data_IF_612611773760
#
_entry.id   IF_612611773760
#
_cell.length_a   1.000
_cell.length_b   1.000
_cell.length_c   1.000
_cell.angle_alpha   90.00
_cell.angle_beta   90.00
_cell.angle_gamma   90.00
#
_symmetry.space_group_name_H-M   'P 1'
#
loop_
_entity.id
_entity.type
_entity.pdbx_description
1 polymer ?
#
# COMPACT_ATOMS: atom_id res chain seq x y z
N UNK A 1 23.91 -7.59 -17.96
CA UNK A 1 22.86 -7.99 -17.42
C UNK A 1 22.66 -7.02 -16.04
N UNK A 2 21.73 -5.86 -15.89
CA UNK A 2 21.33 -5.46 -14.54
C UNK A 2 20.50 -6.24 -14.08
N UNK A 3 19.79 -7.19 -14.66
CA UNK A 3 18.68 -7.74 -13.71
C UNK A 3 19.14 -9.68 -13.72
N UNK A 4 18.79 -9.87 -12.56
CA UNK A 4 18.92 -11.67 -12.74
C UNK A 4 17.92 -12.24 -13.50
N UNK A 5 18.24 -13.31 -14.20
CA UNK A 5 18.03 -13.76 -15.19
C UNK A 5 16.50 -14.87 -14.51
N UNK A 6 16.70 -15.56 -13.26
CA UNK A 6 15.35 -15.52 -12.32
C UNK A 6 15.36 -15.06 -10.94
N UNK A 7 14.26 -14.61 -11.06
CA UNK A 7 13.87 -14.01 -9.46
C UNK A 7 13.50 -15.15 -8.53
N UNK A 8 13.74 -15.52 -7.51
CA UNK A 8 14.08 -16.59 -6.34
C UNK A 8 12.87 -15.99 -5.93
N UNK A 9 12.69 -14.93 -5.27
CA UNK A 9 11.23 -14.85 -4.32
C UNK A 9 9.95 -15.10 -5.34
N UNK A 10 9.68 -15.07 -6.93
CA UNK A 10 8.48 -14.79 -7.26
C UNK A 10 8.84 -16.92 -7.44
N UNK A 11 9.26 -17.19 -8.18
CA UNK A 11 9.98 -18.64 -8.06
C UNK A 11 9.33 -19.18 -6.73
N UNK A 12 9.50 -19.10 -5.45
CA UNK A 12 9.19 -19.28 -4.14
C UNK A 12 7.86 -18.77 -4.12
N UNK A 13 7.09 -17.73 -4.62
CA UNK A 13 5.88 -17.56 -4.06
C UNK A 13 4.98 -18.34 -5.21
N UNK A 14 5.51 -18.77 -6.34
CA UNK A 14 4.89 -20.03 -7.25
C UNK A 14 4.80 -21.21 -6.87
N UNK A 15 5.61 -21.33 -6.09
CA UNK A 15 6.40 -23.06 -5.47
C UNK A 15 5.27 -23.14 -4.10
N UNK A 16 4.57 -22.27 -3.74
CA UNK A 16 3.42 -21.97 -2.83
C UNK A 16 2.37 -21.75 -3.38
N UNK A 17 2.40 -21.60 -4.56
CA UNK A 17 0.92 -21.44 -5.26
C UNK A 17 0.31 -20.31 -5.20
N UNK A 18 1.62 -19.49 -4.42
CA UNK A 18 1.19 -18.13 -4.89
C UNK A 18 1.17 -16.93 -6.36
N UNK A 19 0.02 -17.21 -6.95
CA UNK A 19 0.42 -16.81 -8.64
C UNK A 19 -0.33 -15.43 -8.89
N UNK A 20 -1.04 -14.47 -7.90
CA UNK A 20 -0.68 -12.71 -7.67
C UNK A 20 -0.70 -12.58 -6.55
N UNK A 21 0.26 -11.48 -6.67
CA UNK A 21 0.91 -10.45 -5.36
C UNK A 21 0.34 -9.53 -5.52
N UNK A 22 0.68 -8.69 -4.24
CA UNK A 22 0.61 -6.80 -4.45
C UNK A 22 1.84 -6.48 -3.64
N UNK A 23 2.53 -5.89 -4.03
CA UNK A 23 3.43 -5.67 -3.50
C UNK A 23 3.75 -4.17 -2.94
N UNK A 24 3.08 -3.86 -1.64
CA UNK A 24 2.61 -2.41 -1.39
C UNK A 24 4.19 -1.60 -0.96
N UNK A 25 5.27 -1.86 -1.08
CA UNK A 25 6.77 -0.77 -1.13
C UNK A 25 7.69 -1.22 -1.33
N UNK A 26 8.10 -1.00 -2.70
CA UNK A 26 9.36 -1.49 -2.89
C UNK A 26 10.64 -0.68 -2.91
N UNK A 27 10.36 0.56 -2.16
CA UNK A 27 11.25 1.96 -2.50
C UNK A 27 11.50 2.63 -3.63
N UNK A 28 12.33 1.93 -4.40
CA UNK A 28 12.50 1.74 -6.16
C UNK A 28 11.36 1.36 -7.18
N UNK A 29 11.76 1.59 -8.07
CA UNK A 29 10.79 1.41 -9.66
C UNK A 29 10.67 0.07 -10.26
N UNK A 30 12.41 -0.80 -9.57
CA UNK A 30 12.68 -1.96 -10.24
C UNK A 30 11.72 -2.97 -10.54
N UNK A 31 10.48 -2.79 -9.49
CA UNK A 31 9.33 -3.89 -9.17
C UNK A 31 8.36 -3.37 -10.76
N UNK A 32 8.45 -2.65 -10.99
CA UNK A 32 7.56 -2.12 -12.36
C UNK A 32 8.22 -2.86 -13.54
N UNK A 33 9.75 -2.50 -13.55
CA UNK A 33 10.36 -3.75 -15.14
C UNK A 33 9.98 -5.42 -14.41
N UNK A 34 10.22 -5.84 -13.58
CA UNK A 34 9.70 -6.97 -13.18
C UNK A 34 8.14 -7.14 -13.53
N UNK A 35 7.32 -6.91 -12.90
CA UNK A 35 5.83 -6.97 -13.37
C UNK A 35 6.08 -6.88 -14.74
N UNK A 36 6.48 -6.04 -15.82
CA UNK A 36 6.69 -6.04 -17.23
C UNK A 36 6.85 -7.28 -17.87
N UNK A 37 8.04 -7.86 -17.51
CA UNK A 37 8.77 -8.78 -17.74
C UNK A 37 8.07 -10.32 -17.65
N UNK A 38 7.49 -10.18 -16.45
CA UNK A 38 6.11 -10.98 -16.27
C UNK A 38 5.00 -11.10 -17.21
N UNK A 39 4.59 -9.94 -17.35
CA UNK A 39 3.33 -9.88 -18.39
C UNK A 39 3.75 -10.39 -19.88
N UNK A 40 5.00 -9.75 -20.30
CA UNK A 40 5.54 -10.55 -21.62
C UNK A 40 6.05 -11.93 -21.56
N UNK A 41 6.14 -12.66 -20.91
CA UNK A 41 6.16 -14.11 -20.67
C UNK A 41 8.04 -14.24 -20.49
N UNK A 42 8.74 -13.23 -20.14
CA UNK A 42 10.33 -13.23 -20.33
C UNK A 42 11.15 -12.98 -18.92
N UNK A 43 10.06 -13.01 -17.94
CA UNK A 43 10.25 -13.87 -16.53
C UNK A 43 9.34 -14.78 -16.25
N UNK A 44 9.72 -15.35 -15.61
CA UNK A 44 8.45 -16.55 -14.24
C UNK A 44 8.39 -16.14 -13.10
N UNK A 45 6.88 -15.47 -12.79
CA UNK A 45 6.66 -15.07 -11.53
C UNK A 45 4.65 -14.98 -11.45
N UNK A 46 4.32 -14.54 -10.43
CA UNK A 46 2.84 -14.32 -10.30
C UNK A 46 3.23 -12.98 -11.23
N UNK A 47 1.91 -12.76 -11.32
CA UNK A 47 1.12 -11.39 -11.70
C UNK A 47 1.29 -10.64 -10.85
N UNK A 48 1.91 -9.31 -10.69
CA UNK A 48 2.64 -8.36 -9.83
C UNK A 48 1.50 -7.73 -9.94
N UNK A 49 1.26 -6.87 -8.87
CA UNK A 49 0.55 -5.58 -8.70
C UNK A 49 1.48 -4.65 -7.71
N UNK A 50 2.01 -3.38 -7.98
CA UNK A 50 2.97 -2.82 -7.07
C UNK A 50 2.25 -1.74 -7.04
N UNK A 51 2.55 -0.89 -5.62
CA UNK A 51 2.72 0.56 -5.72
C UNK A 51 4.02 1.10 -6.22
N UNK A 52 4.79 0.35 -6.19
CA UNK A 52 6.18 0.94 -6.57
C UNK A 52 6.97 1.63 -4.95
N UNK A 53 7.44 2.96 -5.18
CA UNK A 53 8.00 3.70 -3.90
C UNK A 53 6.65 4.72 -3.36
N UNK A 54 6.43 4.19 -2.10
CA UNK A 54 5.47 4.31 -0.95
C UNK A 54 5.29 6.16 -0.86
N UNK A 55 4.63 6.38 -0.62
CA UNK A 55 3.99 8.10 -0.37
C UNK A 55 4.65 8.64 1.41
N UNK A 56 5.40 9.30 1.16
CA UNK A 56 5.94 9.56 2.75
C UNK A 56 5.26 10.63 3.17
N UNK A 57 5.63 11.07 4.69
CA UNK A 57 5.77 12.45 4.94
C UNK A 57 7.08 13.62 4.00
N UNK A 58 7.82 12.97 3.62
CA UNK A 58 8.76 13.85 3.11
C UNK A 58 8.65 14.29 1.52
N UNK A 59 7.33 13.89 1.41
CA UNK A 59 6.44 14.77 0.10
C UNK A 59 6.14 15.96 0.44
N UNK A 60 6.08 16.23 1.77
CA UNK A 60 5.87 17.46 2.51
C UNK A 60 4.50 18.35 1.79
N UNK A 61 3.58 17.37 1.06
CA UNK A 61 1.97 18.04 0.81
C UNK A 61 1.86 19.69 1.77
N UNK A 62 1.97 20.66 0.36
CA UNK A 62 1.34 21.59 0.64
C UNK A 62 -0.17 22.12 0.86
N UNK A 63 -0.47 21.43 -0.40
CA UNK A 63 -2.06 22.33 -0.50
C UNK A 63 -2.69 20.85 -1.66
N UNK A 64 -4.22 20.81 -1.89
CA UNK A 64 -4.10 19.43 -3.05
C UNK A 64 -3.63 19.49 -4.20
N UNK A 65 -3.55 20.85 -4.82
CA UNK A 65 -2.93 20.70 -6.09
C UNK A 65 -1.19 20.36 -5.92
N UNK A 66 -0.65 20.12 -5.20
CA UNK A 66 1.05 19.67 -4.60
C UNK A 66 0.05 17.86 -4.48
N UNK A 67 -0.82 17.60 -3.74
CA UNK A 67 -1.14 16.14 -3.46
C UNK A 67 -1.44 15.62 -5.15
N UNK A 68 -2.18 16.34 -5.97
CA UNK A 68 -2.32 15.60 -7.43
C UNK A 68 -0.92 15.66 -8.12
N UNK A 69 -0.03 16.76 -7.94
CA UNK A 69 1.19 16.67 -8.41
C UNK A 69 1.46 15.29 -8.55
N UNK A 70 1.99 14.62 -6.99
CA UNK A 70 2.23 13.69 -6.26
C UNK A 70 1.76 12.42 -6.69
N UNK A 71 0.33 12.47 -6.69
CA UNK A 71 -0.73 11.45 -7.25
C UNK A 71 -0.35 10.87 -9.13
N UNK A 72 -0.08 12.06 -9.81
CA UNK A 72 0.36 12.23 -11.41
C UNK A 72 1.24 10.68 -11.55
N UNK A 73 2.33 10.79 -10.79
CA UNK A 73 3.51 9.59 -10.30
C UNK A 73 3.02 8.25 -10.67
N UNK A 74 2.03 7.72 -9.99
CA UNK A 74 1.52 6.80 -9.76
C UNK A 74 0.35 6.53 -10.78
N UNK A 75 -0.32 7.25 -11.10
CA UNK A 75 -1.71 6.72 -12.15
C UNK A 75 -0.87 7.22 -13.66
N UNK A 76 0.00 7.65 -14.25
CA UNK A 76 0.59 8.39 -15.24
C UNK A 76 1.81 7.51 -15.86
N UNK A 77 2.69 7.84 -14.70
CA UNK A 77 4.13 7.05 -15.16
C UNK A 77 3.87 5.50 -14.68
N UNK A 78 3.93 5.41 -13.48
CA UNK A 78 4.18 3.89 -13.29
C UNK A 78 2.57 3.25 -13.26
N UNK A 79 1.20 3.70 -13.59
CA UNK A 79 0.36 3.03 -13.67
C UNK A 79 -0.09 1.99 -12.70
N UNK A 80 0.07 2.34 -11.50
CA UNK A 80 0.30 1.13 -10.59
C UNK A 80 -1.02 1.04 -9.77
N UNK A 81 -2.26 1.97 -10.09
CA UNK A 81 -3.12 1.60 -9.42
C UNK A 81 -4.21 1.87 -8.30
N UNK A 82 -2.75 1.60 -7.53
CA UNK A 82 -3.13 1.53 -6.20
C UNK A 82 -1.51 2.64 -6.00
N UNK A 83 -1.66 3.13 -4.70
CA UNK A 83 -0.48 3.55 -3.78
C UNK A 83 -0.57 3.31 -1.84
N UNK A 84 0.49 3.40 -1.70
CA UNK A 84 0.86 3.31 -0.21
C UNK A 84 1.43 4.39 0.45
N UNK A 85 0.30 4.89 1.81
CA UNK A 85 0.67 6.10 2.48
C UNK A 85 1.71 5.22 3.67
N UNK A 86 2.57 5.83 3.90
CA UNK A 86 3.50 5.69 4.95
C UNK A 86 3.03 6.99 5.86
N UNK A 87 2.58 7.58 6.53
CA UNK A 87 2.46 7.99 7.64
C UNK A 87 2.73 9.60 6.83
N UNK A 88 1.99 10.20 6.14
CA UNK A 88 1.88 11.42 5.55
C UNK A 88 1.08 12.53 6.21
N UNK A 89 2.16 13.50 6.53
CA UNK A 89 1.87 14.53 7.72
C UNK A 89 0.81 14.84 8.42
N UNK A 90 -0.02 15.57 8.75
CA UNK A 90 -1.51 15.99 9.31
C UNK A 90 -2.52 15.32 8.65
N UNK A 91 -3.37 15.58 9.36
CA UNK A 91 -4.78 14.44 8.41
C UNK A 91 -5.19 15.53 7.66
N UNK A 92 -4.96 16.78 7.48
CA UNK A 92 -5.57 17.73 5.98
C UNK A 92 -4.68 17.59 5.35
N UNK A 93 -3.45 17.05 5.07
CA UNK A 93 -2.65 16.27 4.29
C UNK A 93 -3.41 14.94 3.61
N UNK A 94 -2.90 14.05 4.42
CA UNK A 94 -4.17 12.83 4.62
C UNK A 94 -5.37 12.85 3.66
N UNK A 95 -6.40 13.99 4.17
CA UNK A 95 -7.57 13.92 3.20
C UNK A 95 -7.46 14.84 1.60
N UNK A 96 -6.09 15.38 1.35
CA UNK A 96 -5.95 16.12 0.18
C UNK A 96 -5.45 14.80 -0.75
N UNK A 97 -4.59 13.83 0.10
CA UNK A 97 -3.56 12.41 -0.85
C UNK A 97 -5.46 11.68 -1.30
N UNK A 98 -5.68 11.10 -0.20
CA UNK A 98 -6.90 10.43 -0.96
C UNK A 98 -8.10 11.34 -1.91
N UNK A 99 -8.21 12.70 -1.75
CA UNK A 99 -9.02 13.07 -2.39
C UNK A 99 -8.40 13.26 -3.98
N UNK A 100 -6.93 13.54 -3.85
CA UNK A 100 -6.18 13.76 -5.22
C UNK A 100 -6.19 11.92 -5.87
N UNK A 101 -5.58 11.28 -4.89
CA UNK A 101 -5.74 9.57 -5.30
C UNK A 101 -7.45 9.03 -5.90
N UNK A 102 -8.40 9.80 -5.47
CA UNK A 102 -9.77 9.69 -5.61
C UNK A 102 -9.77 10.13 -7.49
N UNK A 103 -9.71 11.39 -7.65
CA UNK A 103 -9.55 12.28 -8.92
C UNK A 103 -8.71 11.29 -9.93
N UNK A 104 -7.87 10.75 -9.84
CA UNK A 104 -6.92 9.94 -10.13
C UNK A 104 -7.39 8.60 -10.46
N UNK A 105 -8.43 7.94 -10.06
CA UNK A 105 -9.20 6.45 -9.98
C UNK A 105 -7.59 5.95 -9.39
N UNK A 106 -6.73 6.09 -8.20
CA UNK A 106 -6.36 5.31 -7.22
C UNK A 106 -6.80 5.05 -6.20
N UNK A 107 -6.52 3.69 -5.86
CA UNK A 107 -7.19 3.39 -4.49
C UNK A 107 -5.97 3.28 -3.42
N UNK A 108 -5.58 4.13 -2.38
CA UNK A 108 -4.87 4.44 -1.52
C UNK A 108 -4.93 3.27 -0.64
N UNK A 109 -3.74 2.88 0.00
CA UNK A 109 -3.78 2.06 1.40
C UNK A 109 -3.15 2.68 2.63
N UNK A 110 -3.09 2.50 3.92
CA UNK A 110 -2.55 2.91 5.02
C UNK A 110 -1.39 1.87 5.14
N UNK A 111 -0.23 2.33 6.26
CA UNK A 111 0.36 1.51 6.92
C UNK A 111 0.12 0.82 7.67
N UNK A 112 -0.13 1.60 8.75
CA UNK A 112 -0.99 1.88 10.08
C UNK A 112 -0.25 2.63 11.07
N UNK A 113 0.96 2.47 11.01
CA UNK A 113 1.96 3.70 11.82
C UNK A 113 1.86 3.01 13.67
N UNK A 114 1.87 2.05 14.44
CA UNK A 114 1.49 1.80 15.30
C UNK A 114 0.68 2.85 15.96
N UNK A 115 -0.23 3.57 15.61
CA UNK A 115 -1.32 4.69 16.08
C UNK A 115 -2.28 4.22 15.63
N UNK A 116 -3.03 3.98 16.33
CA UNK A 116 -4.41 3.26 16.61
C UNK A 116 -5.69 4.75 16.18
N UNK A 117 -4.82 6.00 17.26
CA UNK A 117 -6.30 6.94 16.91
C UNK A 117 -5.92 7.79 15.37
N UNK A 118 -4.69 7.46 14.78
CA UNK A 118 -4.44 8.24 12.90
C UNK A 118 -4.97 6.61 12.51
N UNK A 119 -4.80 5.56 12.89
CA UNK A 119 -5.81 4.43 11.80
C UNK A 119 -7.32 4.59 11.62
N UNK A 120 -7.74 4.88 13.15
CA UNK A 120 -9.25 5.13 13.00
C UNK A 120 -9.63 6.47 12.15
N UNK A 121 -8.91 7.48 12.73
CA UNK A 121 -9.08 8.60 11.58
C UNK A 121 -9.05 8.31 9.63
N UNK A 122 -7.87 7.35 9.52
CA UNK A 122 -7.85 6.64 7.84
C UNK A 122 -9.17 6.16 7.08
N UNK A 123 -9.32 5.08 8.16
CA UNK A 123 -10.68 4.36 8.59
C UNK A 123 -11.91 5.43 8.09
N UNK A 124 -12.58 6.77 8.88
CA UNK A 124 -13.36 7.23 8.79
C UNK A 124 -13.55 8.26 7.89
N UNK A 125 -12.23 8.38 7.00
CA UNK A 125 -11.89 9.26 6.28
C UNK A 125 -12.02 8.74 4.93
N UNK A 126 -12.17 7.53 5.31
CA UNK A 126 -12.07 6.44 3.21
C UNK A 126 -11.50 5.78 3.20
N UNK A 127 -10.31 5.68 3.29
CA UNK A 127 -9.26 4.99 2.47
C UNK A 127 -9.44 3.66 2.57
N UNK A 128 -9.71 2.80 1.22
CA UNK A 128 -10.14 1.56 1.12
C UNK A 128 -9.12 0.42 1.69
N UNK A 129 -7.95 0.57 2.06
CA UNK A 129 -7.14 -0.60 2.54
C UNK A 129 -6.34 0.26 3.74
N UNK A 130 -6.19 -0.74 5.03
CA UNK A 130 -5.76 -0.99 6.10
C UNK A 130 -4.52 -1.69 6.45
N UNK A 131 -3.22 -1.57 6.13
CA UNK A 131 -2.48 -2.87 6.34
C UNK A 131 -2.18 -2.68 7.72
N UNK A 132 -1.35 -3.67 8.16
CA UNK A 132 -0.74 -4.04 9.43
C UNK A 132 -1.80 -4.05 10.32
N UNK A 133 -1.55 -5.29 11.25
CA UNK A 133 -2.64 -4.99 13.24
C UNK A 133 -2.78 -3.87 13.69
N UNK A 134 -4.65 -3.41 13.59
CA UNK A 134 -4.29 -2.54 15.05
C UNK A 134 -3.31 -2.79 15.92
N UNK A 135 -2.75 -1.74 16.45
CA UNK A 135 -1.80 -2.34 17.79
C UNK A 135 -2.53 -1.99 18.96
N UNK A 136 -3.51 -2.73 19.10
CA UNK A 136 -4.03 -3.12 20.17
C UNK A 136 -5.39 -4.23 20.54
N UNK A 137 -5.23 -4.47 21.04
CA UNK A 137 -5.97 -6.34 21.05
C UNK A 137 -6.77 -5.98 22.87
N UNK A 138 -8.09 -6.48 22.61
CA UNK A 138 -8.77 -6.72 21.84
C UNK A 138 -9.65 -5.77 20.94
N UNK A 139 -9.81 -6.10 19.52
CA UNK A 139 -10.71 -5.07 18.93
C UNK A 139 -12.21 -5.23 19.97
N UNK A 140 -12.99 -4.32 19.90
CA UNK A 140 -13.83 -4.30 20.10
C UNK A 140 -15.27 -3.70 19.44
N UNK A 141 -16.42 -4.31 19.45
CA UNK A 141 -17.35 -4.15 18.62
C UNK A 141 -17.27 -2.90 17.53
N UNK A 142 -17.30 -1.69 18.67
CA UNK A 142 -17.37 -0.32 17.78
C UNK A 142 -16.42 -0.07 16.77
N UNK A 143 -15.03 -0.77 17.08
CA UNK A 143 -14.17 -0.62 15.99
C UNK A 143 -14.19 -1.42 14.43
N UNK A 144 -14.73 -3.01 15.12
CA UNK A 144 -14.75 -3.88 14.23
C UNK A 144 -16.44 -3.14 13.12
N UNK A 145 -16.84 -3.08 13.56
CA UNK A 145 -18.67 -2.00 12.90
C UNK A 145 -18.18 -1.02 12.19
N UNK A 146 -17.07 0.13 12.50
CA UNK A 146 -16.55 0.93 12.20
C UNK A 146 -15.89 0.63 10.64
N UNK A 147 -15.07 -0.01 10.44
CA UNK A 147 -14.01 -1.09 9.43
C UNK A 147 -14.69 -1.95 8.69
N UNK A 148 -15.86 -2.47 8.78
CA UNK A 148 -16.60 -3.01 8.10
C UNK A 148 -17.51 -1.86 7.78
N UNK A 149 -18.24 -1.24 8.01
CA UNK A 149 -19.23 -0.10 7.57
C UNK A 149 -18.48 0.57 6.62
N UNK A 150 -16.99 1.34 6.48
CA UNK A 150 -16.57 1.95 5.77
C UNK A 150 -16.12 1.33 4.42
N UNK A 151 -16.24 -0.35 4.73
CA UNK A 151 -15.74 -1.11 3.80
C UNK A 151 -14.11 -1.11 3.44
N UNK A 152 -13.43 -0.66 4.20
CA UNK A 152 -12.06 -0.88 4.36
C UNK A 152 -11.40 -1.69 4.53
N UNK A 153 -10.86 -2.59 3.74
CA UNK A 153 -10.13 -4.03 3.70
C UNK A 153 -8.90 -3.80 5.09
N UNK A 154 -9.08 -4.88 5.35
CA UNK A 154 -8.05 -5.16 6.50
C UNK A 154 -7.19 -6.40 6.42
N UNK A 155 -6.00 -5.93 6.04
CA UNK A 155 -4.80 -6.42 5.90
C UNK A 155 -4.12 -7.07 7.08
N UNK A 156 -3.91 -7.56 8.32
CA UNK A 156 -3.78 -7.45 9.55
C UNK A 156 -1.80 -8.09 9.72
N UNK A 157 -1.36 -8.67 8.33
CA UNK A 157 -0.01 -9.35 8.35
C UNK A 157 0.68 -9.69 9.72
N UNK A 158 -0.47 -10.63 10.33
CA UNK A 158 -0.53 -11.33 11.25
C UNK A 158 1.34 -11.75 12.11
N UNK A 159 1.71 -12.49 10.60
CA UNK A 159 2.77 -12.80 10.87
C UNK A 159 4.33 -12.24 11.18
N UNK A 160 3.92 -10.75 10.86
CA UNK A 160 4.66 -9.89 11.01
C UNK A 160 4.06 -8.32 12.32
N UNK A 161 2.97 -8.90 12.76
CA UNK A 161 2.22 -7.88 13.36
C UNK A 161 2.94 -7.23 14.94
N UNK A 162 2.29 -5.95 14.72
CA UNK A 162 3.09 -5.11 15.74
C UNK A 162 3.38 -5.94 17.35
N UNK A 163 4.15 -5.74 18.45
CA UNK A 163 4.60 -6.53 19.25
C UNK A 163 4.14 -8.13 19.31
N UNK A 164 4.74 -8.55 17.89
CA UNK A 164 5.03 -9.94 17.47
C UNK A 164 6.35 -10.21 17.56
N UNK A 165 6.75 -11.82 17.91
CA UNK A 165 8.18 -12.12 17.89
C UNK A 165 8.97 -11.62 16.63
N UNK A 166 8.71 -11.37 15.66
CA UNK A 166 9.26 -10.69 13.99
C UNK A 166 8.85 -9.17 13.85
N UNK A 167 8.29 -8.58 15.19
CA UNK A 167 7.63 -7.23 15.13
C UNK A 167 8.29 -6.41 14.41
N UNK A 168 7.75 -5.32 13.49
CA UNK A 168 7.76 -4.07 13.33
C UNK A 168 8.11 -3.14 14.03
#
# INVERSE_FOLDING_TARGET
NLHRGEFWSYLTNLAYGVITTRDPQTATTDVLTYQDLVHAGELLGPRVYSTGPGVFSSENIEDLDHAREVMKRYSDYYDTKTIKMYGAGNREQRQWIIQAAKEMELMPTTEGALDFKENLTQVIDGYPGHEHSFPVFPLYRDVIDLVAFSRTVYTPTLLVAYGGPWAE
#
